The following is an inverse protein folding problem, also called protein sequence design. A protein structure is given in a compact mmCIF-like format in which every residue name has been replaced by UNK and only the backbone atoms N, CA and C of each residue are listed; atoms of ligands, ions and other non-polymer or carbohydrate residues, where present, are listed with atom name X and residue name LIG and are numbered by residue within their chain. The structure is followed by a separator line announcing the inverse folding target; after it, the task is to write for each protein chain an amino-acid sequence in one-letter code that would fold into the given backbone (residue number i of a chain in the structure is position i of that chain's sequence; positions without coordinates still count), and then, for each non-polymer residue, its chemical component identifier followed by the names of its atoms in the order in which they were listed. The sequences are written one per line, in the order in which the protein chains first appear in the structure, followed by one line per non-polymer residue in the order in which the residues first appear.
data_IF_691180134606
#
_entry.id   IF_691180134606
#
_cell.length_a   1.000
_cell.length_b   1.000
_cell.length_c   1.000
_cell.angle_alpha   90.00
_cell.angle_beta   90.00
_cell.angle_gamma   90.00
#
_symmetry.space_group_name_H-M   'P 1'
#
loop_
_entity.id
_entity.type
_entity.pdbx_description
1 polymer ?
#
# COMPACT_ATOMS: atom_id res chain seq x y z
N UNK A 1 55.72 9.38 -13.84
CA UNK A 1 54.25 9.39 -13.95
C UNK A 1 53.89 9.04 -15.20
N UNK A 2 53.32 7.51 -15.02
CA UNK A 2 52.60 7.07 -16.19
C UNK A 2 51.26 7.84 -16.46
N UNK A 3 50.44 8.32 -17.63
CA UNK A 3 49.62 8.66 -18.15
C UNK A 3 48.58 7.80 -18.37
N UNK A 4 47.49 7.66 -17.79
CA UNK A 4 46.58 6.68 -18.18
C UNK A 4 45.74 7.08 -19.53
N UNK A 5 45.50 6.23 -20.27
CA UNK A 5 44.68 6.76 -21.19
C UNK A 5 43.38 5.92 -21.32
N UNK A 6 42.67 7.40 -20.58
CA UNK A 6 41.19 6.90 -20.19
C UNK A 6 39.95 7.08 -21.57
N UNK A 7 40.42 5.85 -21.99
CA UNK A 7 38.97 5.79 -23.83
C UNK A 7 39.51 4.26 -24.50
N UNK A 8 40.28 3.21 -23.90
CA UNK A 8 40.26 2.23 -24.78
C UNK A 8 39.22 1.42 -24.75
N UNK A 9 38.69 1.01 -25.99
CA UNK A 9 37.93 0.05 -26.54
C UNK A 9 37.61 -1.07 -25.28
N UNK A 10 36.58 -1.67 -24.80
CA UNK A 10 36.53 -2.63 -23.92
C UNK A 10 37.11 -4.15 -24.86
N UNK A 11 38.32 -5.01 -24.35
CA UNK A 11 38.69 -5.65 -24.23
C UNK A 11 38.11 -7.06 -25.07
N UNK A 12 36.37 -7.15 -24.24
CA UNK A 12 35.74 -8.24 -24.61
C UNK A 12 34.05 -7.60 -24.92
N UNK A 13 34.08 -7.47 -25.55
CA UNK A 13 32.30 -6.83 -26.04
C UNK A 13 31.79 -7.77 -25.87
N UNK A 14 31.66 -9.16 -26.20
CA UNK A 14 30.68 -10.00 -26.24
C UNK A 14 30.15 -10.35 -24.17
N UNK A 15 31.51 -10.06 -23.46
CA UNK A 15 32.08 -10.26 -21.70
C UNK A 15 30.62 -9.23 -21.28
N UNK A 16 30.37 -8.29 -22.00
CA UNK A 16 29.63 -7.23 -21.31
C UNK A 16 28.18 -7.86 -20.96
N UNK A 17 27.62 -8.15 -19.77
CA UNK A 17 26.43 -8.40 -19.36
C UNK A 17 25.59 -7.54 -19.63
N UNK A 18 24.63 -7.63 -20.51
CA UNK A 18 23.04 -7.10 -20.29
C UNK A 18 22.56 -6.59 -18.96
N UNK A 19 22.54 -5.10 -19.09
CA UNK A 19 21.69 -4.82 -17.60
C UNK A 19 20.69 -5.91 -16.94
N UNK A 20 20.54 -5.92 -16.24
CA UNK A 20 19.23 -6.85 -15.41
C UNK A 20 17.88 -6.96 -15.81
N UNK A 21 17.79 -5.61 -15.87
CA UNK A 21 16.33 -5.13 -16.37
C UNK A 21 16.29 -4.97 -17.92
N UNK A 22 17.29 -4.44 -18.49
CA UNK A 22 16.82 -5.04 -20.27
C UNK A 22 16.84 -6.63 -20.37
N UNK A 23 17.71 -7.36 -19.91
CA UNK A 23 18.03 -8.81 -19.26
C UNK A 23 16.29 -9.57 -19.23
N UNK A 24 15.76 -8.78 -18.48
CA UNK A 24 14.51 -9.22 -18.09
C UNK A 24 13.28 -8.58 -18.99
N UNK A 25 13.53 -7.79 -19.73
CA UNK A 25 12.51 -7.30 -21.15
C UNK A 25 12.53 -8.29 -22.02
N UNK A 26 14.04 -8.47 -22.30
CA UNK A 26 14.01 -8.89 -23.22
C UNK A 26 13.72 -10.63 -23.67
N UNK A 27 13.84 -11.08 -21.93
CA UNK A 27 13.33 -12.93 -21.83
C UNK A 27 11.29 -12.66 -21.57
N UNK A 28 11.07 -11.49 -21.22
CA UNK A 28 9.39 -11.32 -21.71
C UNK A 28 8.88 -11.25 -22.74
N UNK A 29 10.00 -10.57 -23.73
CA UNK A 29 9.60 -10.30 -25.35
C UNK A 29 9.80 -11.55 -26.15
N UNK A 30 10.73 -12.56 -25.20
CA UNK A 30 10.73 -13.61 -25.98
C UNK A 30 10.05 -15.01 -25.95
N UNK A 31 9.38 -14.94 -24.58
CA UNK A 31 8.34 -15.49 -23.89
C UNK A 31 7.02 -15.53 -24.85
N UNK A 32 6.90 -14.25 -24.92
CA UNK A 32 5.65 -13.95 -25.57
C UNK A 32 5.74 -14.32 -27.21
N UNK A 33 7.35 -14.35 -27.75
CA UNK A 33 6.83 -14.48 -29.09
C UNK A 33 7.29 -16.08 -29.62
N UNK A 34 7.63 -16.66 -28.67
CA UNK A 34 7.12 -18.29 -28.71
C UNK A 34 7.00 -19.20 -27.35
N UNK A 35 5.53 -18.85 -27.39
CA UNK A 35 4.69 -19.58 -26.46
C UNK A 35 5.22 -21.13 -26.49
N UNK A 36 6.02 -21.46 -25.23
CA UNK A 36 6.34 -22.71 -24.85
C UNK A 36 5.15 -24.30 -25.11
N UNK A 37 6.01 -24.98 -26.27
CA UNK A 37 5.03 -25.84 -26.92
C UNK A 37 4.22 -26.62 -25.44
N UNK A 38 4.57 -26.70 -24.63
CA UNK A 38 3.76 -27.05 -23.14
C UNK A 38 2.27 -26.58 -22.79
N UNK A 39 1.59 -25.40 -23.63
CA UNK A 39 0.84 -24.66 -23.09
C UNK A 39 -0.25 -24.94 -23.92
N UNK A 40 -0.03 -25.06 -25.08
CA UNK A 40 -0.90 -25.67 -26.24
C UNK A 40 -1.65 -27.28 -25.95
N UNK A 41 -0.99 -27.89 -25.47
CA UNK A 41 -1.65 -29.30 -24.72
C UNK A 41 -2.47 -29.33 -23.60
N UNK A 42 -2.32 -28.45 -22.99
CA UNK A 42 -2.99 -28.22 -21.68
C UNK A 42 -4.76 -27.77 -21.95
N UNK A 43 -4.72 -26.88 -23.48
CA UNK A 43 -6.10 -26.50 -24.03
C UNK A 43 -7.57 -27.92 -24.14
N UNK A 44 -6.57 -28.68 -25.23
CA UNK A 44 -6.56 -29.85 -25.39
C UNK A 44 -6.95 -30.99 -24.46
N UNK A 45 -6.11 -31.13 -23.65
CA UNK A 45 -6.71 -32.37 -21.99
C UNK A 45 -7.80 -31.50 -21.78
N UNK A 46 -7.77 -30.37 -21.00
CA UNK A 46 -9.08 -29.67 -20.93
C UNK A 46 -10.18 -30.53 -20.79
N UNK A 47 -10.76 -29.89 -22.35
CA UNK A 47 -11.57 -30.87 -23.42
C UNK A 47 -12.22 -32.30 -22.78
N UNK A 48 -11.35 -33.03 -22.57
CA UNK A 48 -11.99 -34.45 -22.33
C UNK A 48 -11.66 -34.45 -20.98
N UNK A 49 -11.23 -33.69 -20.19
CA UNK A 49 -11.24 -33.71 -18.46
C UNK A 49 -12.72 -33.38 -17.99
N UNK A 50 -13.52 -32.61 -18.81
CA UNK A 50 -14.69 -32.08 -18.15
C UNK A 50 -16.21 -33.08 -18.01
N UNK A 51 -15.33 -34.63 -18.18
CA UNK A 51 -16.92 -35.35 -18.08
C UNK A 51 -16.63 -35.46 -16.64
N UNK A 52 -15.86 -35.60 -15.48
CA UNK A 52 -16.04 -35.82 -14.50
C UNK A 52 -15.81 -34.59 -13.72
N UNK A 53 -16.72 -34.22 -12.50
CA UNK A 53 -16.54 -33.16 -11.81
C UNK A 53 -15.22 -32.97 -11.18
N UNK A 54 -15.25 -31.67 -10.38
CA UNK A 54 -14.68 -30.81 -9.80
C UNK A 54 -13.73 -32.14 -9.06
N UNK A 55 -12.81 -32.50 -8.71
CA UNK A 55 -12.00 -32.94 -7.64
C UNK A 55 -11.53 -31.92 -7.32
N UNK A 56 -11.84 -32.00 -5.72
CA UNK A 56 -11.53 -31.17 -4.77
C UNK A 56 -9.76 -31.71 -4.44
N UNK A 57 -9.27 -31.46 -3.92
CA UNK A 57 -7.28 -31.32 -4.10
C UNK A 57 -7.03 -32.79 -2.77
N UNK A 58 -8.07 -33.44 -2.29
CA UNK A 58 -7.95 -34.62 -1.41
C UNK A 58 -9.04 -36.08 -1.73
N UNK A 59 -9.89 -35.80 -2.88
CA UNK A 59 -10.93 -36.84 -2.82
C UNK A 59 -10.62 -38.14 -3.58
N UNK A 60 -10.97 -39.19 -3.29
CA UNK A 60 -10.11 -40.52 -4.00
C UNK A 60 -11.04 -40.65 -5.04
N UNK A 61 -9.96 -40.66 -6.27
CA UNK A 61 -11.13 -41.08 -7.16
C UNK A 61 -11.84 -42.64 -7.68
N UNK A 62 -12.82 -42.64 -7.18
CA UNK A 62 -13.43 -44.11 -7.76
C UNK A 62 -13.43 -44.49 -8.74
N UNK A 63 -12.56 -45.64 -8.92
CA UNK A 63 -12.48 -46.12 -10.38
C UNK A 63 -13.68 -47.05 -10.82
N UNK A 64 -13.95 -46.90 -12.32
CA UNK A 64 -15.02 -47.66 -12.80
C UNK A 64 -14.68 -48.56 -12.95
N UNK A 65 -14.89 -50.18 -12.57
CA UNK A 65 -14.09 -51.01 -12.85
C UNK A 65 -15.12 -51.60 -14.40
N UNK A 66 -14.94 -51.89 -15.33
CA UNK A 66 -14.73 -52.50 -16.46
C UNK A 66 -14.20 -53.40 -17.32
N UNK A 67 -14.27 -54.56 -17.25
CA UNK A 67 -13.61 -55.50 -18.29
C UNK A 67 -13.29 -54.63 -19.66
N UNK A 68 -11.75 -54.96 -19.86
CA UNK A 68 -11.50 -54.54 -21.22
C UNK A 68 -11.24 -55.34 -22.20
N UNK A 69 -11.44 -54.87 -23.71
CA UNK A 69 -11.73 -55.84 -24.93
C UNK A 69 -10.12 -56.67 -24.65
N UNK A 70 -10.49 -57.82 -24.68
CA UNK A 70 -9.40 -59.03 -24.56
C UNK A 70 -8.70 -59.29 -23.11
N UNK A 71 -9.31 -58.68 -22.04
CA UNK A 71 -8.53 -59.26 -20.99
C UNK A 71 -9.56 -60.12 -20.24
N UNK A 72 -8.88 -60.97 -19.39
CA UNK A 72 -9.03 -62.69 -18.99
C UNK A 72 -9.43 -62.08 -17.63
N UNK A 73 -10.70 -63.23 -17.43
CA UNK A 73 -11.31 -63.03 -16.47
C UNK A 73 -10.42 -62.87 -14.84
N UNK A 74 -9.79 -63.63 -15.23
CA UNK A 74 -8.39 -63.57 -13.69
C UNK A 74 -7.39 -62.30 -13.73
N UNK A 75 -7.54 -61.57 -14.59
CA UNK A 75 -6.57 -60.39 -14.72
C UNK A 75 -7.70 -59.55 -14.63
N UNK A 76 -8.93 -59.38 -14.44
CA UNK A 76 -9.72 -58.47 -14.28
C UNK A 76 -10.17 -58.22 -12.68
N UNK A 77 -10.31 -59.81 -12.22
CA UNK A 77 -10.56 -59.79 -11.05
C UNK A 77 -9.11 -59.23 -10.37
N UNK A 78 -7.89 -59.76 -10.45
CA UNK A 78 -6.64 -59.39 -10.23
C UNK A 78 -6.60 -57.84 -10.03
N UNK A 79 -6.83 -57.02 -11.04
CA UNK A 79 -6.90 -55.50 -11.15
C UNK A 79 -8.01 -55.26 -10.13
N UNK A 80 -8.63 -55.43 -10.61
CA UNK A 80 -10.40 -54.96 -9.49
C UNK A 80 -9.52 -54.93 -7.74
N UNK A 81 -8.95 -56.15 -7.20
CA UNK A 81 -8.33 -56.57 -5.95
C UNK A 81 -7.63 -55.38 -5.63
N UNK A 82 -6.14 -55.25 -6.71
CA UNK A 82 -5.24 -54.42 -6.29
C UNK A 82 -5.52 -52.55 -6.45
N UNK A 83 -6.54 -52.21 -7.01
CA UNK A 83 -7.57 -50.93 -7.14
C UNK A 83 -8.48 -50.70 -5.91
N UNK A 84 -9.00 -51.68 -5.32
CA UNK A 84 -9.49 -51.70 -4.04
C UNK A 84 -8.65 -51.64 -2.69
N UNK A 85 -7.99 -52.49 -2.40
CA UNK A 85 -6.45 -52.09 -1.90
C UNK A 85 -6.01 -51.01 -1.76
N UNK A 86 -5.64 -50.29 -3.17
CA UNK A 86 -5.48 -49.07 -3.20
C UNK A 86 -6.00 -47.80 -2.32
N UNK A 87 -7.31 -47.95 -2.75
CA UNK A 87 -8.35 -47.34 -2.25
C UNK A 87 -8.57 -47.43 -0.87
N UNK A 88 -8.76 -48.39 -0.21
CA UNK A 88 -8.83 -48.62 1.06
C UNK A 88 -7.59 -47.90 2.14
N UNK A 89 -6.45 -48.21 1.49
CA UNK A 89 -5.16 -47.63 1.83
C UNK A 89 -5.25 -46.23 1.91
N UNK A 90 -5.29 -45.56 0.63
CA UNK A 90 -5.63 -44.19 0.39
C UNK A 90 -6.78 -43.62 1.77
N UNK A 91 -7.82 -44.25 1.86
CA UNK A 91 -8.89 -43.82 2.63
C UNK A 91 -8.51 -43.92 4.47
N UNK A 92 -7.83 -44.81 4.37
CA UNK A 92 -7.25 -45.01 6.31
C UNK A 92 -6.14 -44.13 6.20
N UNK A 93 -5.37 -43.37 5.12
CA UNK A 93 -4.59 -42.02 5.36
C UNK A 93 -5.05 -40.93 5.30
N UNK A 94 -6.66 -40.77 5.21
CA UNK A 94 -7.56 -39.29 4.82
C UNK A 94 -7.72 -39.43 6.28
N UNK A 95 -7.29 -38.25 6.61
CA UNK A 95 -8.07 -37.31 7.83
C UNK A 95 -9.53 -37.29 8.10
N UNK A 96 -10.11 -37.76 8.92
CA UNK A 96 -11.66 -37.92 8.79
C UNK A 96 -12.14 -36.01 8.29
N UNK A 97 -12.66 -36.08 7.58
CA UNK A 97 -13.40 -35.33 6.86
C UNK A 97 -14.65 -34.64 7.61
N UNK A 98 -14.77 -33.59 8.58
CA UNK A 98 -15.89 -32.89 9.06
C UNK A 98 -16.20 -31.89 8.07
N UNK A 99 -16.92 -32.09 7.15
CA UNK A 99 -17.79 -31.49 5.94
C UNK A 99 -18.81 -30.22 6.56
N UNK A 100 -18.85 -30.22 7.45
CA UNK A 100 -19.92 -29.54 8.07
C UNK A 100 -19.37 -28.34 9.04
N UNK A 101 -17.65 -28.27 9.20
CA UNK A 101 -17.08 -27.67 9.79
C UNK A 101 -16.74 -26.70 8.42
N UNK A 102 -17.45 -25.19 8.77
CA UNK A 102 -16.94 -24.24 7.47
C UNK A 102 -15.21 -23.97 7.29
N UNK A 103 -14.85 -24.17 6.41
CA UNK A 103 -13.23 -23.80 6.58
C UNK A 103 -13.38 -22.27 6.67
N UNK A 104 -13.22 -22.10 8.05
CA UNK A 104 -12.34 -20.45 8.39
C UNK A 104 -11.15 -20.27 7.39
N UNK A 105 -11.35 -18.53 6.80
CA UNK A 105 -10.17 -18.50 5.96
C UNK A 105 -9.12 -18.54 6.94
N UNK A 106 -7.56 -19.34 6.43
CA UNK A 106 -6.67 -18.86 7.44
C UNK A 106 -6.63 -17.94 8.43
N UNK A 107 -6.48 -17.76 9.32
CA UNK A 107 -6.84 -16.59 10.37
C UNK A 107 -5.31 -15.78 10.02
N UNK A 108 -5.22 -14.87 9.31
CA UNK A 108 -4.07 -14.17 9.18
C UNK A 108 -3.66 -13.80 10.64
N UNK A 109 -2.33 -13.93 10.93
CA UNK A 109 -1.46 -13.25 12.07
C UNK A 109 -1.84 -12.14 12.80
N UNK A 110 -1.75 -11.57 13.57
CA UNK A 110 -2.68 -10.35 14.12
C UNK A 110 -1.26 -9.22 13.29
N UNK A 111 -0.74 -9.26 13.38
CA UNK A 111 0.47 -8.40 12.68
C UNK A 111 -0.60 -8.23 11.17
N UNK A 112 -0.64 -8.88 10.56
CA UNK A 112 -0.91 -9.28 9.10
C UNK A 112 -2.14 -7.89 9.26
N UNK A 113 -3.48 -9.03 10.11
CA UNK A 113 -4.68 -7.84 10.27
C UNK A 113 -4.44 -6.36 10.81
N UNK A 114 -3.65 -6.32 11.47
CA UNK A 114 -2.87 -4.41 11.98
C UNK A 114 -2.83 -3.83 10.72
N UNK A 115 -1.68 -4.48 9.79
CA UNK A 115 -0.87 -3.78 8.50
C UNK A 115 -2.25 -2.98 7.74
N UNK A 116 -2.71 -4.52 7.09
CA UNK A 116 -3.80 -4.11 6.38
C UNK A 116 -4.96 -3.25 7.02
N UNK A 117 -5.64 -3.06 8.06
CA UNK A 117 -6.24 -1.77 8.84
C UNK A 117 -5.80 -0.23 8.84
N UNK A 118 -4.11 -0.66 9.36
CA UNK A 118 -3.35 0.37 8.90
C UNK A 118 -3.00 0.76 7.44
N UNK A 119 -3.08 0.11 6.71
CA UNK A 119 -3.17 0.61 4.97
C UNK A 119 -4.39 1.33 4.70
N UNK A 120 -5.63 0.62 5.39
CA UNK A 120 -6.78 1.03 5.24
C UNK A 120 -7.50 2.66 5.82
N UNK A 121 -6.65 2.56 6.59
CA UNK A 121 -6.74 3.92 7.35
C UNK A 121 -6.38 4.95 7.01
N UNK A 122 -5.16 4.92 6.27
CA UNK A 122 -3.89 5.85 5.48
C UNK A 122 -5.00 6.62 4.11
N UNK A 123 -5.56 4.86 3.83
CA UNK A 123 -6.26 5.38 1.98
C UNK A 123 -7.11 6.73 2.55
N UNK A 124 -8.20 6.28 3.84
CA UNK A 124 -9.31 6.92 4.26
C UNK A 124 -8.65 8.62 4.91
N UNK A 125 -7.74 8.36 5.37
CA UNK A 125 -7.17 9.96 5.72
C UNK A 125 -6.55 11.12 5.01
N UNK A 126 -5.67 10.42 3.46
CA UNK A 126 -5.71 10.74 2.50
C UNK A 126 -6.93 11.35 1.83
N UNK A 127 -8.20 10.50 1.84
CA UNK A 127 -8.99 11.12 1.07
C UNK A 127 -10.36 12.45 1.98
N UNK A 128 -9.94 12.33 3.11
CA UNK A 128 -10.26 13.36 3.67
C UNK A 128 -9.13 14.67 3.68
N UNK A 129 -8.27 14.68 3.55
CA UNK A 129 -7.13 15.97 3.42
C UNK A 129 -7.31 15.94 2.27
N UNK A 130 -7.60 15.52 1.12
CA UNK A 130 -7.86 15.84 -0.15
C UNK A 130 -9.18 16.87 -0.09
N UNK A 131 -10.34 16.24 0.26
CA UNK A 131 -11.83 16.60 0.79
C UNK A 131 -11.37 18.30 1.51
N UNK A 132 -10.37 18.43 2.42
CA UNK A 132 -10.30 19.41 2.93
C UNK A 132 -9.45 20.74 1.85
N UNK A 133 -8.41 20.24 0.95
CA UNK A 133 -7.94 20.68 0.55
C UNK A 133 -8.37 21.40 -0.83
N UNK A 134 -9.53 20.56 -1.05
CA UNK A 134 -10.47 21.22 -2.25
C UNK A 134 -11.53 22.44 -1.62
N UNK A 135 -12.12 22.25 -0.30
CA UNK A 135 -12.71 23.04 0.28
C UNK A 135 -11.65 24.16 0.24
N UNK A 136 -10.60 24.08 0.65
CA UNK A 136 -9.75 24.95 1.08
C UNK A 136 -9.89 26.35 -0.09
N UNK A 137 -9.39 25.64 -1.50
CA UNK A 137 -9.19 25.85 -2.29
C UNK A 137 -10.14 26.77 -3.10
N UNK A 138 -11.50 26.31 -2.65
CA UNK A 138 -12.57 27.12 -3.30
C UNK A 138 -13.04 28.24 -2.33
N UNK A 139 -12.56 28.25 -0.85
CA UNK A 139 -12.55 29.41 -0.34
C UNK A 139 -11.85 30.54 -0.54
N UNK A 140 -10.41 29.98 -0.74
CA UNK A 140 -9.32 30.94 -0.92
C UNK A 140 -9.24 31.22 -2.55
N UNK A 141 -10.23 31.17 -3.56
CA UNK A 141 -10.88 31.37 -4.53
C UNK A 141 -11.55 32.57 -4.85
N UNK A 142 -11.19 34.06 -5.11
CA UNK A 142 -11.68 34.94 -5.31
C UNK A 142 -12.78 35.71 -6.45
N UNK A 143 -13.29 35.61 -6.85
CA UNK A 143 -13.89 35.13 -8.41
C UNK A 143 -14.31 36.84 -8.27
N UNK A 144 -13.50 37.47 -9.37
CA UNK A 144 -14.01 39.12 -9.68
C UNK A 144 -14.04 39.27 -11.20
N UNK A 145 -15.32 39.90 -11.62
CA UNK A 145 -16.07 40.04 -12.62
C UNK A 145 -15.36 40.76 -13.86
N UNK A 146 -15.31 40.32 -15.26
CA UNK A 146 -14.90 40.72 -16.16
C UNK A 146 -14.97 42.54 -15.99
N UNK A 147 -13.96 43.41 -16.29
CA UNK A 147 -14.42 45.35 -16.56
C UNK A 147 -13.86 45.56 -14.96
N UNK A 148 -13.79 44.88 -13.72
CA UNK A 148 -13.82 45.64 -12.60
C UNK A 148 -12.09 45.72 -12.49
N UNK A 149 -11.53 46.87 -12.57
CA UNK A 149 -10.06 46.90 -12.19
C UNK A 149 -9.84 46.24 -10.85
N UNK A 150 -8.72 45.73 -10.53
CA UNK A 150 -8.28 45.24 -9.70
C UNK A 150 -7.12 46.48 -9.26
N UNK A 151 -7.89 47.36 -8.34
CA UNK A 151 -7.31 48.31 -8.33
C UNK A 151 -5.75 47.96 -7.01
N UNK A 152 -5.73 46.80 -6.42
CA UNK A 152 -4.72 46.61 -5.84
C UNK A 152 -3.77 45.46 -6.36
N UNK A 153 -2.71 45.70 -7.07
CA UNK A 153 -1.70 44.80 -7.38
C UNK A 153 -1.89 43.38 -5.99
N UNK A 154 -1.71 41.96 -6.51
CA UNK A 154 -1.30 41.04 -5.80
C UNK A 154 -0.01 41.41 -4.93
N UNK A 155 -0.30 41.65 -3.45
CA UNK A 155 0.99 41.69 -2.83
C UNK A 155 1.42 40.73 -2.62
N UNK A 156 2.48 40.32 -3.59
CA UNK A 156 3.67 38.86 -3.49
C UNK A 156 4.39 38.79 -2.28
N UNK A 157 3.29 38.19 -1.11
CA UNK A 157 3.96 38.16 -0.37
C UNK A 157 4.97 36.61 -0.04
N UNK A 158 5.58 36.54 -1.05
CA UNK A 158 6.04 35.23 -1.24
C UNK A 158 7.73 35.80 -1.57
N UNK A 159 8.75 35.64 -0.92
CA UNK A 159 9.74 35.91 -1.93
C UNK A 159 10.51 35.35 -3.03
N UNK A 160 11.05 36.22 -4.23
CA UNK A 160 11.39 35.47 -5.67
C UNK A 160 12.14 34.36 -5.03
N UNK A 161 12.00 33.16 -6.11
CA UNK A 161 12.86 32.34 -6.21
C UNK A 161 14.03 32.47 -6.11
N UNK A 162 15.39 32.07 -5.45
CA UNK A 162 16.54 32.51 -5.25
C UNK A 162 16.97 33.58 -4.08
N UNK A 163 16.49 34.78 -3.88
CA UNK A 163 16.24 35.61 -2.78
C UNK A 163 16.30 34.98 -1.11
N UNK A 164 16.66 33.75 -0.68
CA UNK A 164 16.95 33.78 0.69
C UNK A 164 17.51 35.19 1.11
N UNK A 165 17.58 35.39 2.15
CA UNK A 165 18.40 36.84 3.28
C UNK A 165 19.61 36.89 2.46
N UNK A 166 19.84 37.36 1.33
CA UNK A 166 21.37 37.33 1.54
C UNK A 166 21.98 37.77 2.79
N UNK A 167 22.65 36.24 3.08
CA UNK A 167 24.36 36.72 3.84
C UNK A 167 25.03 37.77 3.00
N UNK A 168 24.70 39.20 3.73
CA UNK A 168 25.45 40.32 2.69
C UNK A 168 26.48 39.87 2.89
N UNK A 169 27.67 38.95 1.68
CA UNK A 169 29.08 38.67 1.49
C UNK A 169 29.60 40.16 2.43
N UNK A 170 30.47 39.97 3.46
CA UNK A 170 30.77 40.98 4.25
C UNK A 170 30.14 41.16 5.49
N UNK A 171 29.51 40.54 6.12
CA UNK A 171 28.76 40.14 7.27
C UNK A 171 29.54 39.05 7.87
N UNK A 172 30.40 38.36 8.09
CA UNK A 172 31.04 37.84 8.65
C UNK A 172 30.89 38.03 10.43
N UNK A 173 30.49 37.78 11.26
CA UNK A 173 30.22 37.80 12.83
C UNK A 173 31.58 37.71 13.73
N UNK A 174 32.41 38.91 13.36
CA UNK A 174 33.70 38.76 14.00
C UNK A 174 34.43 37.54 15.29
N UNK A 175 35.09 36.87 15.29
CA UNK A 175 35.57 35.73 15.89
C UNK A 175 35.03 36.20 17.29
N UNK A 176 35.27 37.43 17.75
CA UNK A 176 35.29 37.90 19.08
C UNK A 176 33.70 37.88 19.88
N UNK A 177 32.89 38.43 18.90
CA UNK A 177 31.44 38.24 19.07
C UNK A 177 31.08 37.12 20.17
N UNK A 178 30.98 35.94 19.69
CA UNK A 178 30.55 35.07 20.48
C UNK A 178 31.40 35.08 21.88
N UNK A 179 32.19 35.68 22.19
CA UNK A 179 33.52 35.72 23.23
C UNK A 179 32.73 36.59 24.75
N UNK A 180 32.31 37.54 23.80
CA UNK A 180 31.71 39.15 24.05
C UNK A 180 30.52 39.03 24.90
N UNK A 181 29.82 37.66 24.76
CA UNK A 181 28.07 37.73 25.17
C UNK A 181 27.41 38.95 24.89
N UNK A 182 27.48 39.81 23.87
CA UNK A 182 26.86 40.64 23.53
C UNK A 182 26.42 40.43 22.23
N UNK A 183 24.69 39.40 22.66
CA UNK A 183 23.88 39.26 21.51
C UNK A 183 23.06 40.34 21.56
N UNK A 184 22.86 40.77 20.26
CA UNK A 184 21.39 41.56 20.30
C UNK A 184 20.35 41.53 21.09
N UNK A 185 19.69 42.13 21.58
CA UNK A 185 18.23 42.08 21.99
C UNK A 185 17.16 42.81 21.09
N UNK A 186 17.10 41.52 20.19
CA UNK A 186 15.59 41.57 19.29
C UNK A 186 14.20 41.35 20.08
N UNK A 187 13.13 41.63 20.29
CA UNK A 187 12.23 41.95 21.08
C UNK A 187 11.37 40.59 20.62
N UNK A 188 11.08 39.76 21.30
CA UNK A 188 10.30 38.55 21.46
C UNK A 188 8.51 38.44 20.51
N UNK A 189 8.81 37.81 19.22
CA UNK A 189 8.05 37.44 18.74
C UNK A 189 7.86 36.03 18.68
N UNK A 190 7.03 35.48 19.33
CA UNK A 190 6.89 34.35 19.99
C UNK A 190 6.52 33.43 18.64
N UNK A 191 7.24 32.56 17.87
CA UNK A 191 7.29 32.36 16.43
C UNK A 191 6.08 30.84 16.73
N UNK A 192 4.85 31.31 17.64
CA UNK A 192 3.61 30.57 16.44
C UNK A 192 3.65 29.90 15.57
N UNK A 193 3.31 28.90 15.15
CA UNK A 193 3.37 28.64 13.73
C UNK A 193 2.23 29.34 12.94
N UNK A 194 2.55 30.25 11.75
CA UNK A 194 1.19 30.66 11.62
C UNK A 194 0.01 29.88 10.77
N UNK A 195 -0.88 29.67 11.58
CA UNK A 195 -1.86 28.92 11.42
C UNK A 195 -2.90 29.58 10.28
N UNK A 196 -2.92 28.90 9.49
CA UNK A 196 -4.02 29.76 8.14
C UNK A 196 -5.34 29.62 9.18
N UNK A 197 -6.20 31.11 8.65
CA UNK A 197 -7.64 31.68 9.25
C UNK A 197 -8.35 30.32 9.30
N UNK A 198 -8.30 29.60 8.46
CA UNK A 198 -9.41 28.65 8.18
C UNK A 198 -9.40 27.77 9.16
N UNK A 199 -7.71 26.87 9.55
CA UNK A 199 -7.15 26.27 10.93
C UNK A 199 -7.46 26.77 11.77
N UNK A 200 -7.90 28.21 12.43
CA UNK A 200 -7.47 28.95 13.19
C UNK A 200 -8.99 28.86 13.84
N UNK A 201 -9.83 28.68 13.05
CA UNK A 201 -11.55 28.94 12.80
C UNK A 201 -12.03 27.62 13.51
N UNK A 202 -11.72 26.58 13.10
CA UNK A 202 -11.54 25.10 13.42
C UNK A 202 -11.19 24.58 14.67
N UNK A 203 -10.31 25.12 14.81
CA UNK A 203 -9.88 25.11 16.58
C UNK A 203 -10.00 25.65 17.17
N UNK A 204 -10.94 27.06 16.93
CA UNK A 204 -11.41 27.83 17.95
C UNK A 204 -12.91 27.21 17.99
N UNK A 205 -13.80 26.73 17.17
CA UNK A 205 -15.37 25.93 16.92
C UNK A 205 -14.92 24.01 18.06
N UNK A 206 -14.06 23.91 17.58
CA UNK A 206 -13.62 22.61 18.35
C UNK A 206 -13.44 22.86 19.90
N UNK A 207 -12.78 24.06 20.04
CA UNK A 207 -12.21 24.12 21.56
C UNK A 207 -13.95 24.99 21.76
N UNK A 208 -14.19 25.76 21.48
CA UNK A 208 -15.78 25.84 22.06
C UNK A 208 -16.45 24.39 22.40
N UNK A 209 -16.59 23.96 21.34
CA UNK A 209 -17.65 22.72 21.87
C UNK A 209 -17.48 21.68 23.05
N UNK A 210 -15.66 21.27 23.03
CA UNK A 210 -15.30 21.08 24.37
C UNK A 210 -15.72 21.87 25.59
N UNK A 211 -15.21 23.25 25.63
CA UNK A 211 -16.02 23.37 26.77
C UNK A 211 -17.38 23.33 27.26
N UNK A 212 -18.23 23.91 26.48
CA UNK A 212 -19.71 23.50 26.14
C UNK A 212 -19.76 21.87 26.77
N UNK A 213 -19.23 20.78 26.41
CA UNK A 213 -19.78 19.54 26.91
C UNK A 213 -18.92 19.39 28.28
N UNK A 214 -17.88 20.59 28.27
CA UNK A 214 -17.31 20.29 29.85
C UNK A 214 -18.03 21.00 30.71
N UNK A 215 -18.79 22.34 30.72
CA UNK A 215 -19.40 23.04 31.12
C UNK A 215 -21.11 21.63 31.39
N UNK A 216 -21.55 21.70 30.62
CA UNK A 216 -22.79 20.27 30.77
C UNK A 216 -22.81 19.23 31.28
N UNK A 217 -21.15 18.50 31.25
CA UNK A 217 -20.50 17.50 32.36
C UNK A 217 -20.81 18.18 34.15
N UNK A 218 -20.53 18.84 34.11
CA UNK A 218 -20.44 19.77 35.62
C UNK A 218 -21.41 20.32 35.97
N UNK A 219 -22.24 20.84 35.21
CA UNK A 219 -23.72 21.02 35.86
C UNK A 219 -24.36 19.92 35.95
N UNK A 220 -24.42 18.74 35.37
CA UNK A 220 -24.64 17.20 35.72
C UNK A 220 -24.59 16.42 36.98
N UNK A 221 -23.38 16.79 37.19
CA UNK A 221 -22.50 16.21 38.72
C UNK A 221 -22.77 17.22 39.55
N UNK A 222 -23.29 18.89 39.80
CA UNK A 222 -23.77 19.54 40.60
C UNK A 222 -25.28 18.92 40.61
N UNK A 223 -26.41 19.20 40.00
CA UNK A 223 -27.48 18.79 39.72
C UNK A 223 -27.61 17.16 40.42
N UNK A 224 -26.94 15.82 40.26
CA UNK A 224 -26.89 15.00 40.76
C UNK A 224 -25.96 15.08 42.45
N UNK A 225 -25.49 15.49 42.78
CA UNK A 225 -25.11 16.37 44.24
C UNK A 225 -26.35 16.68 44.78
N UNK A 226 -26.78 17.56 44.49
CA UNK A 226 -27.91 18.18 44.84
C UNK A 226 -29.32 16.94 44.82
N UNK A 227 -29.38 16.37 43.93
CA UNK A 227 -29.94 15.32 44.23
C UNK A 227 -30.15 14.09 45.26
N UNK A 228 -28.81 14.11 45.63
CA UNK A 228 -28.20 13.30 46.58
C UNK A 228 -27.99 13.50 48.16
N UNK A 229 -28.54 15.19 48.20
CA UNK A 229 -28.72 15.82 49.66
C UNK A 229 -29.96 15.76 50.09
#
# INVERSE_FOLDING_TARGET
RKEKKDNMKPKHPEEQEIPFRLRELMRSREALKRPAPGKKQVAEKKQQQESKGPKTAGDISVPKFRRGKGESERSYICRMEQEVQRVLFLTENQLQREPEKEATAPEKSKRKKEFQKRKLEKARKKKEDKKVDMLEKSLLQDTVPFGEVVTQPPTITSRPRGQGPAEQAGRKQLLLTPRLGRSQASPASPVSPVMSMARQRILQEERARVIQAYRDIQRRKQLARERAR
#
